data_IF_217042754348
#
_entry.id   IF_217042754348
#
_cell.length_a   1.000
_cell.length_b   1.000
_cell.length_c   1.000
_cell.angle_alpha   90.00
_cell.angle_beta   90.00
_cell.angle_gamma   90.00
#
_symmetry.space_group_name_H-M   'P 1'
#
loop_
_entity.id
_entity.type
_entity.pdbx_description
1 polymer ?
#
# COMPACT_ATOMS: atom_id res chain seq x y z
N UNK A 1 -18.88 19.60 26.61
CA UNK A 1 -18.85 18.12 26.81
C UNK A 1 -17.00 17.70 25.81
N UNK A 2 -16.25 18.00 27.33
CA UNK A 2 -14.79 17.09 26.34
C UNK A 2 -15.26 15.90 26.06
N UNK A 3 -15.06 15.42 25.15
CA UNK A 3 -15.11 13.52 24.45
C UNK A 3 -13.37 13.54 24.90
N UNK A 4 -13.49 12.77 25.96
CA UNK A 4 -11.85 12.59 26.15
C UNK A 4 -11.50 10.95 25.75
N UNK A 5 -10.30 10.86 25.36
CA UNK A 5 -9.42 10.05 24.55
C UNK A 5 -9.57 8.87 25.61
N UNK A 6 -10.83 7.85 25.96
CA UNK A 6 -10.93 7.09 26.99
C UNK A 6 -10.79 5.59 25.87
N UNK A 7 -9.58 4.40 26.37
CA UNK A 7 -9.94 3.44 26.17
C UNK A 7 -11.19 2.69 26.01
N UNK A 8 -11.69 2.57 25.16
CA UNK A 8 -13.00 1.88 25.26
C UNK A 8 -12.65 0.51 24.71
N UNK A 9 -13.58 -0.16 26.37
CA UNK A 9 -13.77 -1.34 26.53
C UNK A 9 -14.73 -1.95 25.73
N UNK A 10 -14.59 -3.01 24.89
CA UNK A 10 -15.47 -4.05 24.39
C UNK A 10 -15.44 -5.09 24.94
N UNK A 11 -16.93 -6.20 24.83
CA UNK A 11 -17.43 -7.09 25.20
C UNK A 11 -17.94 -7.86 24.36
N UNK A 12 -16.64 -8.98 24.51
CA UNK A 12 -17.25 -9.94 23.10
C UNK A 12 -17.12 -11.64 24.03
N UNK A 13 -17.77 -12.27 23.77
CA UNK A 13 -18.28 -13.54 24.32
C UNK A 13 -18.47 -13.49 25.95
N UNK A 14 -18.84 -12.87 26.73
CA UNK A 14 -19.64 -12.40 27.94
C UNK A 14 -18.28 -11.35 28.30
N UNK A 15 -16.83 -11.67 28.16
CA UNK A 15 -15.39 -11.14 28.49
C UNK A 15 -15.51 -9.42 28.26
N UNK A 16 -15.16 -8.66 29.01
CA UNK A 16 -14.72 -7.67 28.49
C UNK A 16 -13.30 -7.29 28.36
N UNK A 17 -12.97 -6.54 27.59
CA UNK A 17 -11.31 -6.16 26.84
C UNK A 17 -11.08 -5.10 26.47
N UNK A 18 -9.82 -4.60 26.24
CA UNK A 18 -9.95 -3.11 25.42
C UNK A 18 -10.28 -3.46 24.01
N UNK A 19 -10.44 -2.75 23.45
CA UNK A 19 -10.67 -2.39 22.11
C UNK A 19 -9.58 -2.37 21.63
N UNK A 20 -9.82 -3.19 20.50
CA UNK A 20 -8.33 -3.37 19.88
C UNK A 20 -8.26 -2.84 18.39
N UNK A 21 -7.65 -2.86 17.35
CA UNK A 21 -7.34 -2.56 16.20
C UNK A 21 -8.79 -2.99 15.16
N UNK A 22 -8.60 -4.56 15.67
CA UNK A 22 -9.26 -5.47 14.63
C UNK A 22 -11.11 -5.08 15.19
N UNK A 23 -11.48 -4.67 16.09
CA UNK A 23 -12.44 -4.27 16.69
C UNK A 23 -13.28 -3.26 15.99
N UNK A 24 -12.33 -2.03 15.88
CA UNK A 24 -12.40 -0.48 15.25
C UNK A 24 -12.75 -0.59 13.17
N UNK A 25 -11.83 -1.68 12.73
CA UNK A 25 -12.17 -1.94 11.74
C UNK A 25 -13.14 -2.90 11.05
N UNK A 26 -13.81 -3.97 12.14
CA UNK A 26 -14.87 -4.87 12.08
C UNK A 26 -16.02 -3.84 11.85
N UNK A 27 -16.47 -2.46 12.18
CA UNK A 27 -17.30 -1.66 12.60
C UNK A 27 -16.89 -1.05 10.74
N UNK A 28 -15.69 -1.02 10.19
CA UNK A 28 -15.78 -0.29 8.90
C UNK A 28 -16.13 -1.27 7.85
N UNK A 29 -15.61 -2.23 7.83
CA UNK A 29 -16.28 -3.61 7.06
C UNK A 29 -17.45 -3.96 7.02
N UNK A 30 -18.21 -3.89 7.93
CA UNK A 30 -19.65 -4.02 8.34
C UNK A 30 -20.30 -3.07 7.64
N UNK A 31 -19.92 -1.56 7.61
CA UNK A 31 -20.92 -0.50 7.06
C UNK A 31 -20.53 -1.21 5.58
N UNK A 32 -19.41 -1.17 5.27
CA UNK A 32 -19.16 -1.55 3.42
C UNK A 32 -19.67 -2.65 3.09
N UNK A 33 -19.91 -3.70 4.06
CA UNK A 33 -21.07 -4.96 3.55
C UNK A 33 -22.32 -4.52 3.14
N UNK A 34 -22.79 -3.68 3.96
CA UNK A 34 -24.28 -2.79 3.65
C UNK A 34 -24.19 -1.99 2.81
N UNK A 35 -23.13 -1.25 3.35
CA UNK A 35 -23.16 0.10 1.74
C UNK A 35 -23.20 -0.91 0.35
N UNK A 36 -22.43 -1.53 0.08
CA UNK A 36 -22.57 -2.41 -1.07
C UNK A 36 -22.47 -3.74 -1.29
N UNK A 37 -23.35 -4.53 -1.13
CA UNK A 37 -23.65 -5.78 -0.96
C UNK A 37 -23.46 -6.71 -1.46
N UNK A 38 -23.30 -6.47 -2.96
CA UNK A 38 -22.49 -7.23 -4.43
C UNK A 38 -20.77 -7.13 -4.23
N UNK A 39 -20.26 -6.54 -3.32
CA UNK A 39 -18.86 -6.38 -3.14
C UNK A 39 -18.34 -6.32 -2.21
N UNK A 40 -18.69 -7.75 -1.27
CA UNK A 40 -18.18 -8.02 0.14
C UNK A 40 -16.90 -7.46 0.57
N UNK A 41 -16.67 -7.14 1.40
CA UNK A 41 -15.55 -6.78 2.01
C UNK A 41 -14.88 -7.80 2.58
N UNK A 42 -13.73 -9.06 2.93
CA UNK A 42 -13.82 -9.94 3.81
C UNK A 42 -12.76 -10.12 4.62
N UNK A 43 -12.22 -10.65 5.76
CA UNK A 43 -10.98 -10.69 6.11
C UNK A 43 -10.12 -11.99 5.78
N UNK A 44 -9.03 -11.59 5.03
CA UNK A 44 -8.14 -12.58 4.59
C UNK A 44 -7.65 -14.34 5.37
N UNK A 45 -7.50 -13.58 6.63
CA UNK A 45 -7.24 -14.44 7.97
C UNK A 45 -8.72 -15.35 8.64
N UNK A 46 -9.83 -14.97 7.85
CA UNK A 46 -11.06 -15.79 7.94
C UNK A 46 -11.64 -16.17 7.11
N UNK A 47 -10.49 -16.41 5.72
CA UNK A 47 -10.44 -17.46 4.42
C UNK A 47 -10.33 -19.13 4.71
N UNK A 48 -10.80 -19.63 4.17
CA UNK A 48 -10.51 -21.44 4.06
C UNK A 48 -8.70 -21.17 4.00
N UNK A 49 -8.08 -21.63 4.37
CA UNK A 49 -6.86 -22.31 4.61
C UNK A 49 -6.10 -23.02 2.93
N UNK A 50 -6.80 -23.42 2.08
CA UNK A 50 -7.05 -23.80 1.32
C UNK A 50 -6.90 -22.49 -0.23
N UNK A 51 -7.71 -21.70 0.21
CA UNK A 51 -7.93 -20.55 -0.58
C UNK A 51 -6.29 -19.60 -0.10
N UNK A 52 -5.87 -19.17 1.05
CA UNK A 52 -5.05 -18.72 1.46
C UNK A 52 -3.56 -19.22 0.89
N UNK A 53 -3.60 -20.41 1.47
CA UNK A 53 -2.18 -21.06 0.71
C UNK A 53 -1.75 -21.39 -0.94
N UNK A 54 -3.06 -21.16 -1.71
CA UNK A 54 -2.78 -20.58 -3.05
C UNK A 54 -2.48 -19.20 -3.30
N UNK A 55 -1.90 -18.45 -2.14
CA UNK A 55 -2.09 -17.24 -2.63
C UNK A 55 -3.40 -16.37 -3.38
N UNK A 56 -3.98 -15.30 -2.62
CA UNK A 56 -5.21 -14.47 -2.85
C UNK A 56 -4.27 -13.27 -3.49
N UNK A 57 -3.54 -13.60 -4.46
CA UNK A 57 -2.77 -12.10 -5.11
C UNK A 57 -3.78 -10.98 -5.69
N UNK A 58 -3.83 -10.26 -5.65
CA UNK A 58 -4.14 -9.19 -5.41
C UNK A 58 -3.83 -7.89 -6.96
N UNK A 59 -4.51 -8.50 -7.89
CA UNK A 59 -4.09 -8.53 -9.37
C UNK A 59 -4.90 -7.32 -10.00
N UNK A 60 -4.16 -5.88 -9.95
CA UNK A 60 -4.86 -4.74 -10.39
C UNK A 60 -4.33 -4.36 -11.53
N UNK A 61 -5.28 -4.16 -12.70
CA UNK A 61 -4.73 -3.69 -14.09
C UNK A 61 -4.61 -1.62 -14.27
N UNK A 62 -4.22 -0.99 -13.93
CA UNK A 62 -4.09 0.11 -13.97
C UNK A 62 -4.45 0.54 -15.52
N UNK A 63 -3.61 -0.11 -16.60
CA UNK A 63 -3.59 0.04 -17.78
C UNK A 63 -3.26 -1.14 -18.66
N UNK A 64 -4.62 -1.76 -19.48
CA UNK A 64 -4.89 -2.54 -20.54
C UNK A 64 -4.91 -2.63 -21.62
N UNK A 65 -4.02 -2.58 -22.76
CA UNK A 65 -4.47 -1.74 -23.68
C UNK A 65 -4.80 -0.07 -24.06
N UNK A 66 -5.99 0.21 -24.25
CA UNK A 66 -6.53 1.35 -24.32
C UNK A 66 -7.03 1.75 -23.06
N UNK A 67 -7.79 0.44 -22.45
CA UNK A 67 -8.53 0.70 -20.57
C UNK A 67 -7.54 0.96 -19.70
N UNK A 68 -8.17 2.28 -18.90
CA UNK A 68 -7.12 2.68 -18.34
C UNK A 68 -8.43 2.58 -17.01
N UNK A 69 -7.78 2.26 -15.72
CA UNK A 69 -8.74 1.94 -14.88
C UNK A 69 -8.70 3.39 -13.62
N UNK A 70 -10.10 3.84 -13.90
CA UNK A 70 -10.29 5.49 -13.53
C UNK A 70 -9.96 5.76 -11.87
N UNK A 71 -10.40 4.47 -11.50
CA UNK A 71 -10.50 4.53 -9.96
C UNK A 71 -9.04 4.37 -9.09
N UNK A 72 -8.13 4.55 -9.94
CA UNK A 72 -6.10 4.83 -9.74
C UNK A 72 -5.86 5.85 -10.02
N UNK A 73 -6.66 6.84 -10.96
CA UNK A 73 -5.81 7.46 -11.84
C UNK A 73 -4.95 8.51 -11.10
N UNK A 74 -5.87 8.87 -9.93
CA UNK A 74 -5.32 9.63 -8.64
C UNK A 74 -3.50 9.21 -8.70
N UNK A 75 -3.86 7.73 -8.62
CA UNK A 75 -2.32 7.39 -7.74
C UNK A 75 -0.95 7.42 -8.91
N UNK A 76 -1.29 7.68 -10.37
CA UNK A 76 -0.66 7.21 -11.38
C UNK A 76 0.96 8.04 -11.18
N UNK A 77 0.66 9.15 -10.88
CA UNK A 77 1.69 10.12 -10.60
C UNK A 77 2.75 9.59 -9.73
N UNK A 78 2.51 9.30 -8.78
CA UNK A 78 2.95 8.70 -7.43
C UNK A 78 3.51 7.31 -8.15
N UNK A 79 3.13 6.26 -8.82
CA UNK A 79 3.43 5.34 -8.94
C UNK A 79 4.71 5.53 -10.42
N UNK A 80 4.06 6.81 -10.99
CA UNK A 80 5.52 6.56 -12.05
C UNK A 80 6.65 7.60 -11.42
N UNK A 81 6.48 7.87 -10.45
CA UNK A 81 7.53 8.36 -10.06
C UNK A 81 8.29 7.74 -9.24
N UNK A 82 7.86 6.28 -8.03
CA UNK A 82 8.36 5.24 -8.27
C UNK A 82 9.18 4.59 -8.79
N UNK A 83 8.41 4.17 -9.97
CA UNK A 83 9.38 3.56 -10.74
C UNK A 83 10.53 4.35 -11.58
N UNK A 84 10.74 5.83 -11.73
CA UNK A 84 11.26 6.29 -12.46
C UNK A 84 13.00 6.21 -11.36
N UNK A 85 12.32 5.96 -9.82
CA UNK A 85 13.63 6.46 -9.30
C UNK A 85 14.27 5.04 -9.02
N UNK A 86 13.36 3.54 -9.35
CA UNK A 86 13.90 2.33 -9.06
C UNK A 86 14.08 1.93 -10.45
N UNK A 87 14.31 2.90 -11.39
CA UNK A 87 15.19 2.87 -13.03
C UNK A 87 16.57 3.54 -12.41
N UNK A 88 16.74 4.52 -11.52
CA UNK A 88 17.65 5.08 -11.54
C UNK A 88 18.68 4.31 -10.66
N UNK A 89 18.15 3.63 -9.73
CA UNK A 89 18.47 2.71 -8.63
C UNK A 89 19.61 1.63 -9.02
N UNK A 90 18.46 0.89 -10.50
CA UNK A 90 18.99 -0.40 -11.29
C UNK A 90 19.95 0.18 -11.98
N UNK A 91 20.00 1.19 -12.74
CA UNK A 91 21.04 2.02 -13.51
C UNK A 91 22.39 2.01 -13.29
N UNK A 92 22.42 2.77 -11.58
CA UNK A 92 23.18 3.22 -10.45
C UNK A 92 24.72 1.69 -10.34
N UNK A 93 23.63 0.85 -9.76
CA UNK A 93 24.40 -0.35 -9.62
C UNK A 93 24.82 -1.26 -10.91
N UNK A 94 24.27 -1.24 -11.98
CA UNK A 94 24.73 -2.08 -13.30
C UNK A 94 25.31 -0.92 -14.03
N UNK A 95 24.66 -0.18 -14.72
CA UNK A 95 25.22 0.97 -15.92
C UNK A 95 25.76 2.33 -15.10
N UNK A 96 26.55 2.85 -14.08
CA UNK A 96 26.87 3.57 -13.62
C UNK A 96 27.36 5.03 -14.74
N UNK A 97 27.90 4.18 -16.05
CA UNK A 97 28.59 4.65 -17.27
C UNK A 97 27.82 5.82 -17.66
N UNK A 98 26.05 5.23 -18.31
CA UNK A 98 24.83 5.66 -18.74
C UNK A 98 23.91 6.38 -17.78
N UNK A 99 24.31 6.52 -16.07
CA UNK A 99 23.16 6.73 -15.33
C UNK A 99 22.82 8.50 -15.59
N UNK A 100 23.89 8.87 -16.24
CA UNK A 100 23.00 10.68 -16.68
C UNK A 100 22.62 10.48 -17.76
N UNK A 101 22.31 9.96 -18.62
CA UNK A 101 21.92 9.66 -20.11
C UNK A 101 20.61 9.41 -19.71
N UNK A 102 20.17 8.34 -19.24
CA UNK A 102 19.15 7.50 -18.07
C UNK A 102 18.33 8.86 -18.04
N UNK A 103 19.19 9.33 -16.86
CA UNK A 103 18.33 10.32 -15.94
C UNK A 103 17.62 11.82 -16.67
N UNK A 104 18.41 12.07 -17.84
CA UNK A 104 17.57 13.07 -18.76
C UNK A 104 17.04 12.46 -19.28
N UNK A 105 16.59 10.99 -19.85
CA UNK A 105 15.78 10.65 -20.12
C UNK A 105 14.48 10.76 -19.51
N UNK A 106 14.50 10.35 -18.52
CA UNK A 106 13.41 9.72 -17.46
C UNK A 106 12.78 11.54 -17.05
N UNK A 107 13.51 12.51 -17.62
CA UNK A 107 13.19 13.56 -16.85
C UNK A 107 11.85 14.24 -18.01
N UNK A 108 11.71 13.49 -19.09
CA UNK A 108 10.85 13.64 -20.07
C UNK A 108 9.47 12.81 -20.55
N UNK A 109 9.89 11.73 -19.61
CA UNK A 109 9.04 10.65 -19.17
C UNK A 109 7.36 11.49 -19.05
N UNK A 110 6.32 11.44 -19.41
CA UNK A 110 5.41 12.44 -19.44
C UNK A 110 3.95 10.79 -19.51
N UNK A 111 4.38 10.18 -19.77
CA UNK A 111 3.96 8.45 -20.21
C UNK A 111 4.33 7.31 -19.83
N UNK A 112 3.66 6.11 -19.57
CA UNK A 112 4.23 5.32 -18.94
C UNK A 112 5.17 4.18 -20.35
N UNK A 113 4.46 4.22 -21.01
CA UNK A 113 5.24 3.72 -22.75
C UNK A 113 6.33 4.49 -22.82
N UNK A 114 6.78 5.49 -22.43
CA UNK A 114 8.17 6.40 -22.33
C UNK A 114 9.06 5.62 -21.69
N UNK A 115 8.66 4.86 -20.39
CA UNK A 115 9.46 4.26 -19.91
C UNK A 115 10.00 2.65 -20.67
N UNK A 116 9.39 1.98 -21.58
CA UNK A 116 9.38 0.75 -22.12
C UNK A 116 10.76 1.03 -23.36
N UNK A 117 11.40 2.03 -23.96
CA UNK A 117 12.50 2.20 -24.24
C UNK A 117 14.02 2.48 -23.91
N UNK A 118 13.43 2.84 -22.38
CA UNK A 118 14.58 3.81 -21.46
C UNK A 118 14.95 2.10 -20.55
N UNK A 119 14.42 1.11 -20.63
CA UNK A 119 14.58 -0.09 -20.07
C UNK A 119 15.48 -1.16 -21.57
N UNK A 120 15.09 -0.49 -22.46
CA UNK A 120 15.66 -1.41 -23.05
C UNK A 120 16.98 -2.07 -23.58
N UNK A 121 17.97 -1.27 -22.29
CA UNK A 121 19.12 -1.17 -22.98
C UNK A 121 19.51 -2.54 -21.94
N UNK A 122 20.03 -3.77 -23.13
CA UNK A 122 20.35 -4.96 -22.76
C UNK A 122 20.12 -6.18 -22.17
N UNK A 123 18.32 -6.70 -22.40
CA UNK A 123 18.06 -7.43 -21.92
C UNK A 123 17.34 -8.64 -22.97
N UNK A 124 17.38 -9.46 -22.75
CA UNK A 124 16.96 -10.95 -23.22
C UNK A 124 14.95 -11.20 -22.87
N UNK A 125 14.26 -9.72 -22.69
CA UNK A 125 13.39 -9.58 -22.01
C UNK A 125 12.51 -8.93 -23.32
N UNK A 126 11.71 -9.28 -24.12
CA UNK A 126 11.50 -8.83 -24.97
C UNK A 126 10.58 -7.75 -25.28
N UNK A 127 9.80 -7.87 -23.79
CA UNK A 127 8.49 -6.59 -24.13
C UNK A 127 8.17 -6.00 -22.62
N UNK A 128 9.17 -5.87 -21.53
CA UNK A 128 8.86 -4.95 -20.00
C UNK A 128 9.77 -5.45 -19.58
N UNK A 129 9.28 -4.64 -18.18
CA UNK A 129 10.23 -4.83 -17.10
C UNK A 129 9.06 -4.92 -15.57
N UNK A 130 9.80 -5.50 -14.27
CA UNK A 130 9.52 -5.88 -13.49
C UNK A 130 9.52 -4.90 -11.57
N UNK A 131 9.32 -4.11 -11.64
CA UNK A 131 9.75 -3.43 -9.99
C UNK A 131 9.34 -3.80 -9.08
N UNK A 132 9.98 -4.00 -7.84
CA UNK A 132 9.73 -4.50 -6.32
C UNK A 132 9.74 -3.35 -5.79
N UNK A 133 8.60 -3.19 -4.93
CA UNK A 133 8.61 -1.94 -3.86
C UNK A 133 9.09 -2.70 -2.73
N UNK A 134 9.61 -1.96 -1.36
CA UNK A 134 10.11 -2.91 -0.07
C UNK A 134 9.31 -1.53 1.06
N UNK A 135 9.22 -2.05 1.92
CA UNK A 135 8.18 -1.16 2.89
C UNK A 135 9.04 -1.26 4.13
N UNK A 136 9.54 -0.18 5.01
CA UNK A 136 10.41 -0.25 6.35
C UNK A 136 9.21 -0.57 7.20
N UNK A 137 9.94 -1.81 8.36
CA UNK A 137 8.86 -1.95 9.40
C UNK A 137 9.13 -0.70 10.38
N UNK A 138 7.63 -0.35 10.66
CA UNK A 138 7.75 0.97 12.18
C UNK A 138 7.99 0.15 13.37
N UNK A 139 7.54 -1.09 13.29
CA UNK A 139 7.97 -1.98 14.46
C UNK A 139 9.32 -2.59 14.99
N UNK A 140 9.93 -2.90 13.84
CA UNK A 140 11.11 -3.35 13.89
C UNK A 140 12.16 -2.43 12.69
N UNK A 141 12.79 -1.75 13.40
CA UNK A 141 13.71 -0.49 13.19
C UNK A 141 15.02 -1.43 11.93
N UNK A 142 15.14 -1.24 10.89
CA UNK A 142 15.52 -1.50 10.11
C UNK A 142 15.82 -2.83 9.01
N UNK A 143 14.21 -3.40 9.68
CA UNK A 143 13.54 -4.83 8.78
C UNK A 143 12.69 -4.13 7.91
N UNK A 144 13.12 -4.44 6.36
CA UNK A 144 11.57 -4.51 5.82
C UNK A 144 11.32 -5.33 5.22
N UNK A 145 9.95 -5.17 4.70
CA UNK A 145 9.11 -6.20 3.80
C UNK A 145 8.69 -6.13 2.28
N UNK A 146 8.10 -6.83 1.88
CA UNK A 146 7.51 -6.82 0.68
C UNK A 146 6.93 -6.27 0.56
N UNK A 147 6.57 -5.06 -0.52
CA UNK A 147 5.75 -4.32 -0.86
C UNK A 147 4.56 -4.72 -2.35
N UNK A 148 4.09 -3.97 -2.69
CA UNK A 148 3.76 -4.51 -4.33
C UNK A 148 4.59 -4.59 -5.26
N UNK A 149 4.32 -5.08 -6.13
CA UNK A 149 5.06 -5.99 -7.56
C UNK A 149 4.28 -5.12 -8.27
N UNK A 150 5.08 -3.77 -9.35
CA UNK A 150 4.70 -3.09 -10.38
C UNK A 150 5.20 -3.93 -11.49
N UNK A 151 4.44 -4.09 -12.51
CA UNK A 151 4.69 -4.83 -13.98
C UNK A 151 4.51 -3.72 -15.24
N UNK A 152 5.32 -3.35 -16.20
CA UNK A 152 4.77 -2.37 -16.87
C UNK A 152 5.39 -3.54 -18.21
N UNK A 153 4.47 -3.40 -19.26
CA UNK A 153 4.82 -4.26 -20.64
C UNK A 153 4.23 -3.64 -21.52
N UNK A 154 4.51 -4.08 -22.87
CA UNK A 154 4.03 -2.98 -23.96
C UNK A 154 5.04 -3.52 -25.68
N UNK A 155 4.14 -3.95 -26.36
CA UNK A 155 4.38 -3.94 -28.25
C UNK A 155 4.80 -2.25 -28.54
N UNK A 156 5.11 -2.60 -29.90
CA UNK A 156 4.99 -1.28 -30.41
C UNK A 156 3.37 -0.98 -31.27
N UNK A 157 2.28 -1.78 -30.78
CA UNK A 157 1.19 -2.05 -31.11
C UNK A 157 0.34 -1.50 -30.30
N UNK A 158 0.82 -0.88 -29.17
CA UNK A 158 -0.15 -0.24 -28.40
C UNK A 158 -0.85 -1.14 -27.29
N UNK A 159 -0.56 -2.24 -27.50
CA UNK A 159 -1.08 -3.61 -26.03
C UNK A 159 0.44 -3.12 -24.98
N UNK A 160 -0.65 -2.01 -24.19
CA UNK A 160 0.46 -1.71 -22.90
C UNK A 160 -0.28 -2.37 -21.62
N UNK A 161 0.35 -2.91 -20.91
CA UNK A 161 0.13 -3.97 -19.70
C UNK A 161 0.67 -2.98 -18.43
N UNK A 162 0.06 -1.99 -17.79
CA UNK A 162 0.57 -1.34 -16.86
C UNK A 162 -0.19 -2.22 -15.16
N UNK A 163 0.65 -3.42 -14.40
CA UNK A 163 -0.50 -3.77 -13.22
C UNK A 163 0.35 -3.42 -11.86
N UNK A 164 0.19 -3.78 -10.92
CA UNK A 164 0.49 -3.64 -9.31
C UNK A 164 -0.29 -5.17 -9.09
N UNK A 165 0.59 -5.91 -8.32
CA UNK A 165 0.49 -7.15 -8.17
C UNK A 165 0.70 -6.82 -6.62
N UNK A 166 -0.11 -7.38 -5.47
CA UNK A 166 0.14 -7.45 -4.14
C UNK A 166 0.12 -8.80 -3.43
N UNK A 167 0.79 -9.56 -3.28
CA UNK A 167 0.65 -11.02 -2.75
C UNK A 167 0.37 -10.76 -1.60
N UNK A 168 -0.79 -12.52 -1.14
CA UNK A 168 -1.02 -11.97 0.26
C UNK A 168 -0.72 -13.43 0.87
N UNK A 169 0.29 -13.99 1.00
CA UNK A 169 0.63 -15.15 1.74
C UNK A 169 0.13 -14.60 3.42
N UNK A 170 0.07 -16.18 3.73
CA UNK A 170 -0.37 -15.81 5.51
C UNK A 170 0.90 -15.36 6.17
N UNK A 171 2.10 -15.45 5.76
CA UNK A 171 3.23 -15.08 6.53
C UNK A 171 3.36 -13.47 6.70
N UNK A 172 2.89 -12.71 5.27
CA UNK A 172 2.77 -11.26 4.75
C UNK A 172 1.48 -10.90 5.43
N UNK A 173 0.66 -11.67 5.44
CA UNK A 173 -0.45 -10.94 6.55
C UNK A 173 -0.42 -11.26 7.65
N UNK A 174 0.46 -11.69 8.48
CA UNK A 174 0.46 -11.82 9.62
C UNK A 174 1.72 -10.66 9.98
N UNK A 175 2.83 -10.26 9.01
CA UNK A 175 3.43 -9.16 9.38
C UNK A 175 2.89 -7.88 9.07
N UNK A 176 2.11 -8.04 8.18
CA UNK A 176 1.15 -6.60 8.01
C UNK A 176 0.16 -6.69 9.35
N UNK A 177 -0.68 -7.38 9.85
CA UNK A 177 -1.67 -7.28 11.21
C UNK A 177 -0.50 -6.53 12.59
N UNK A 178 0.66 -7.52 12.56
CA UNK A 178 1.91 -6.73 13.78
C UNK A 178 2.18 -5.52 13.67
N UNK A 179 2.20 -4.89 12.14
CA UNK A 179 2.79 -3.68 11.84
C UNK A 179 1.22 -2.60 12.54
N UNK A 180 0.03 -3.30 11.71
CA UNK A 180 -0.71 -2.22 12.37
C UNK A 180 -1.27 -2.34 13.78
N UNK A 181 -1.09 -3.58 14.89
CA UNK A 181 -1.09 -3.83 16.13
C UNK A 181 0.00 -3.26 17.02
N UNK A 182 1.08 -3.10 16.52
CA UNK A 182 2.42 -1.85 17.29
C UNK A 182 1.79 -0.63 16.82
N UNK A 183 1.47 -0.14 15.71
CA UNK A 183 0.91 1.48 15.03
C UNK A 183 -0.01 1.97 16.01
N UNK A 184 -0.99 1.23 16.29
CA UNK A 184 -2.48 0.87 16.93
C UNK A 184 -1.95 0.86 18.54
N UNK A 185 -0.74 0.36 19.35
CA UNK A 185 -0.79 0.50 20.74
C UNK A 185 -0.29 2.06 20.56
N UNK A 186 1.09 2.06 19.77
CA UNK A 186 1.62 3.44 20.08
C UNK A 186 0.77 4.69 19.78
N UNK A 187 -0.22 4.88 18.16
CA UNK A 187 -1.30 5.88 18.69
C UNK A 187 -2.44 5.89 19.92
N UNK A 188 -2.29 4.53 20.32
CA UNK A 188 -3.11 4.54 22.09
C UNK A 188 -2.40 5.62 22.80
N UNK A 189 -1.21 5.73 22.83
CA UNK A 189 -0.21 5.38 23.95
C UNK A 189 0.23 7.32 24.04
N UNK A 190 0.19 7.68 22.71
CA UNK A 190 0.32 9.00 22.37
C UNK A 190 -1.37 10.24 22.59
N UNK A 191 -1.79 9.08 22.09
CA UNK A 191 -3.20 9.60 22.42
C UNK A 191 -3.45 9.85 24.04
N UNK A 192 -3.13 8.95 24.89
CA UNK A 192 -2.56 9.41 26.08
C UNK A 192 -2.12 10.11 26.93
N UNK A 193 -0.98 10.17 26.18
CA UNK A 193 0.13 11.08 26.64
C UNK A 193 -0.44 12.61 26.17
N UNK A 194 -0.42 12.88 25.25
CA UNK A 194 -1.41 14.18 24.90
C UNK A 194 -2.75 14.44 25.88
N UNK A 195 -3.60 13.62 26.00
CA UNK A 195 -4.37 13.90 27.20
C UNK A 195 -3.64 14.22 29.03
N UNK A 196 -2.42 14.00 29.38
CA UNK A 196 -1.95 14.06 30.55
C UNK A 196 -1.14 15.85 30.47
N UNK A 197 -0.89 15.81 29.36
CA UNK A 197 0.03 17.01 28.44
C UNK A 197 -0.99 18.61 28.29
N UNK A 198 -1.57 19.14 29.45
CA UNK A 198 -2.76 20.80 29.68
C UNK A 198 -2.37 21.58 28.85
N UNK A 199 -2.10 21.10 27.28
CA UNK A 199 -2.25 21.84 26.57
C UNK A 199 -3.36 21.81 25.16
N UNK A 200 -4.85 21.94 25.99
CA UNK A 200 -5.63 21.94 24.86
C UNK A 200 -6.22 23.13 24.15
N UNK A 201 -6.19 22.98 23.24
CA UNK A 201 -6.41 24.02 22.27
C UNK A 201 -6.68 23.94 20.51
N UNK A 202 -5.03 23.02 19.94
CA UNK A 202 -5.16 23.36 18.41
C UNK A 202 -4.38 22.38 17.89
N UNK A 203 -3.81 21.33 18.72
CA UNK A 203 -3.65 19.81 18.12
C UNK A 203 -4.21 18.73 17.70
N UNK A 204 -5.39 18.75 19.07
CA UNK A 204 -6.75 18.02 18.22
C UNK A 204 -7.12 17.36 17.74
N UNK A 205 -7.35 18.39 16.30
CA UNK A 205 -7.83 18.74 15.11
C UNK A 205 -6.83 17.48 14.13
N UNK A 206 -5.74 17.96 14.37
CA UNK A 206 -4.28 17.35 13.48
C UNK A 206 -5.21 15.98 13.34
N UNK A 207 -5.04 15.08 14.46
CA UNK A 207 -5.15 13.29 14.90
C UNK A 207 -6.44 12.74 14.29
N UNK A 208 -7.68 13.79 14.39
CA UNK A 208 -8.96 13.81 14.08
C UNK A 208 -9.00 13.41 12.08
N UNK A 209 -8.16 13.74 11.54
CA UNK A 209 -7.69 14.39 10.22
C UNK A 209 -7.11 12.97 9.68
N UNK A 210 -6.62 12.22 10.12
CA UNK A 210 -5.50 11.05 9.55
C UNK A 210 -6.19 9.98 9.48
N UNK A 211 -7.28 10.13 10.53
CA UNK A 211 -8.72 8.21 10.31
C UNK A 211 -9.31 8.66 9.53
N UNK A 212 -10.04 9.82 9.24
CA UNK A 212 -10.84 10.27 8.45
C UNK A 212 -10.24 9.76 6.79
N UNK A 213 -8.77 10.16 6.71
CA UNK A 213 -8.46 10.05 5.38
C UNK A 213 -7.87 8.65 4.92
N UNK A 214 -7.67 7.74 5.52
CA UNK A 214 -7.73 6.70 5.63
C UNK A 214 -8.96 5.54 5.20
N UNK A 215 -10.24 5.57 5.67
CA UNK A 215 -11.31 5.05 4.93
C UNK A 215 -11.46 5.76 3.97
#
# INVERSE_FOLDING_TARGET
MQRTWSNSKVRVNGKTRQLQWRDMFDIAVKWRRIADPDQPVLWLDQMPARSLSRGFNNHINLIRGQIINIRYLEYFSSILSFVKERILVYHGAYNPRGLQDVKQALEDVNKVEDLLPIMKFNSKTRDGFTVNSKVPSLKDPGKEYDGFTITITGDRVGNMLFSVETQTTDERTQQYQSEIEALYKDLTAKGKALMLSTELGVRLTSVCLSVSVLL
#
